data_IF_281745372302
#
_entry.id   IF_281745372302
#
_cell.length_a   1.000
_cell.length_b   1.000
_cell.length_c   1.000
_cell.angle_alpha   90.00
_cell.angle_beta   90.00
_cell.angle_gamma   90.00
#
_symmetry.space_group_name_H-M   'P 1'
#
loop_
_entity.id
_entity.type
_entity.pdbx_description
1 polymer ?
#
# COMPACT_ATOMS: atom_id res chain seq x y z
N UNK A 1 16.31 -5.76 12.68
CA UNK A 1 14.98 -4.80 13.53
C UNK A 1 15.63 -4.90 14.91
N UNK A 2 15.39 -3.77 15.12
CA UNK A 2 15.61 -3.43 16.61
C UNK A 2 14.58 -3.48 18.05
N UNK A 3 15.84 -3.63 18.82
CA UNK A 3 15.08 -4.26 20.38
C UNK A 3 13.29 -3.56 20.82
N UNK A 4 13.82 -1.91 20.47
CA UNK A 4 12.33 -0.91 20.63
C UNK A 4 11.38 -1.92 19.89
N UNK A 5 11.45 -2.41 18.75
CA UNK A 5 10.06 -2.87 17.58
C UNK A 5 9.71 -4.37 18.41
N UNK A 6 10.66 -5.04 18.80
CA UNK A 6 10.40 -6.50 19.62
C UNK A 6 9.44 -5.65 20.50
N UNK A 7 10.24 -4.96 21.39
CA UNK A 7 8.98 -4.50 22.36
C UNK A 7 7.91 -4.21 22.88
N UNK A 8 7.62 -3.36 21.54
CA UNK A 8 6.50 -2.78 21.07
C UNK A 8 5.54 -3.95 20.37
N UNK A 9 5.94 -5.41 19.67
CA UNK A 9 5.52 -6.65 19.43
C UNK A 9 5.19 -7.05 20.51
N UNK A 10 6.06 -7.17 21.53
CA UNK A 10 5.68 -7.59 22.67
C UNK A 10 4.48 -6.81 23.55
N UNK A 11 4.51 -5.86 23.45
CA UNK A 11 3.47 -4.75 24.35
C UNK A 11 2.26 -5.53 23.70
N UNK A 12 2.17 -4.90 22.42
CA UNK A 12 0.66 -5.04 21.24
C UNK A 12 0.21 -6.78 21.64
N UNK A 13 0.79 -7.56 20.90
CA UNK A 13 0.25 -8.78 20.59
C UNK A 13 0.41 -9.99 21.49
N UNK A 14 1.33 -9.56 22.45
CA UNK A 14 1.69 -10.61 23.71
C UNK A 14 2.84 -11.49 23.36
N UNK A 15 2.98 -12.51 24.33
CA UNK A 15 3.80 -13.45 23.91
C UNK A 15 3.63 -14.85 22.73
N UNK A 16 2.95 -14.72 22.10
CA UNK A 16 2.51 -15.82 21.17
C UNK A 16 2.78 -15.35 19.47
N UNK A 17 4.05 -15.66 19.35
CA UNK A 17 4.59 -15.22 17.46
C UNK A 17 3.70 -15.62 16.94
N UNK A 18 2.77 -16.64 16.84
CA UNK A 18 1.91 -16.84 15.87
C UNK A 18 0.63 -15.10 15.95
N UNK A 19 0.69 -14.79 16.58
CA UNK A 19 -0.31 -13.08 16.34
C UNK A 19 0.38 -12.23 16.01
N UNK A 20 1.57 -12.09 15.62
CA UNK A 20 2.47 -10.98 14.92
C UNK A 20 2.44 -11.43 13.66
N UNK A 21 2.85 -10.00 12.97
CA UNK A 21 3.26 -9.60 11.81
C UNK A 21 4.05 -10.68 11.18
N UNK A 22 3.51 -11.23 9.62
CA UNK A 22 4.43 -12.28 9.36
C UNK A 22 5.58 -11.86 8.68
N UNK A 23 5.59 -10.46 8.92
CA UNK A 23 7.08 -9.85 8.11
C UNK A 23 8.27 -10.05 9.05
N UNK A 24 7.78 -9.92 10.20
CA UNK A 24 8.21 -9.05 11.05
C UNK A 24 8.66 -10.64 12.58
N UNK A 25 7.91 -11.56 12.14
CA UNK A 25 7.65 -12.85 13.19
C UNK A 25 9.25 -13.59 13.52
N UNK A 26 9.99 -13.61 12.24
CA UNK A 26 11.33 -14.38 12.54
C UNK A 26 12.39 -13.88 12.48
N UNK A 27 12.43 -12.66 12.36
CA UNK A 27 13.31 -11.39 12.94
C UNK A 27 13.18 -11.32 14.46
N UNK A 28 12.12 -10.96 14.68
CA UNK A 28 11.92 -10.86 16.28
C UNK A 28 12.17 -11.98 17.04
N UNK A 29 11.77 -13.23 16.60
CA UNK A 29 12.42 -14.60 17.33
C UNK A 29 13.80 -14.84 17.49
N UNK A 30 14.51 -14.54 16.13
CA UNK A 30 16.13 -14.69 16.10
C UNK A 30 16.31 -13.79 16.95
N UNK A 31 16.21 -12.56 17.38
CA UNK A 31 16.92 -11.72 18.38
C UNK A 31 16.32 -12.09 19.56
N UNK A 32 14.59 -12.33 19.69
CA UNK A 32 14.37 -12.85 21.53
C UNK A 32 15.45 -13.90 21.77
N UNK A 33 16.03 -14.83 20.71
CA UNK A 33 16.53 -15.82 21.61
C UNK A 33 18.19 -15.67 20.95
N UNK A 34 18.53 -14.51 20.64
CA UNK A 34 20.11 -13.99 21.24
C UNK A 34 20.19 -13.08 22.43
N UNK A 35 18.92 -12.57 22.63
CA UNK A 35 18.89 -11.46 23.95
C UNK A 35 18.55 -11.94 25.08
N UNK A 36 19.30 -12.46 26.03
CA UNK A 36 18.46 -12.63 27.42
C UNK A 36 17.27 -12.25 28.04
N UNK A 37 17.69 -10.55 27.94
CA UNK A 37 16.51 -9.27 28.17
C UNK A 37 15.17 -9.48 27.56
N UNK A 38 15.50 -9.62 26.41
CA UNK A 38 14.18 -10.23 25.33
C UNK A 38 13.47 -11.24 25.92
N UNK A 39 13.55 -12.55 26.10
CA UNK A 39 14.02 -13.27 26.33
C UNK A 39 12.65 -13.56 27.66
N UNK A 40 13.75 -12.87 28.58
CA UNK A 40 12.63 -13.11 29.96
C UNK A 40 11.47 -11.50 29.91
N UNK A 41 11.51 -10.56 29.17
CA UNK A 41 10.24 -10.16 28.57
C UNK A 41 9.57 -10.62 27.85
N UNK A 42 9.97 -12.02 26.64
CA UNK A 42 8.56 -12.39 26.34
C UNK A 42 7.81 -13.36 27.73
N UNK A 43 8.61 -13.92 28.28
CA UNK A 43 8.43 -15.05 29.33
C UNK A 43 7.41 -14.14 30.70
N UNK A 44 7.76 -13.13 30.60
CA UNK A 44 6.56 -12.32 31.29
C UNK A 44 5.41 -11.63 30.71
N UNK A 45 6.04 -11.28 29.14
CA UNK A 45 4.21 -11.09 28.67
C UNK A 45 3.45 -12.47 28.66
N UNK A 46 4.05 -13.37 28.43
CA UNK A 46 3.41 -14.88 28.34
C UNK A 46 2.65 -15.39 30.03
N UNK A 47 3.42 -14.87 30.88
CA UNK A 47 2.79 -15.29 32.20
C UNK A 47 1.95 -14.22 32.63
N UNK A 48 1.47 -13.04 31.58
CA UNK A 48 0.54 -12.19 31.77
C UNK A 48 -0.73 -12.65 31.19
N UNK A 49 -0.48 -13.23 29.81
CA UNK A 49 -1.31 -13.77 28.64
C UNK A 49 -1.71 -15.16 29.28
N UNK A 50 -1.31 -16.15 30.32
CA UNK A 50 -1.82 -16.93 30.98
C UNK A 50 -2.55 -16.64 32.10
N UNK A 51 -2.48 -15.34 33.13
CA UNK A 51 -3.04 -14.82 34.09
C UNK A 51 -4.40 -14.15 33.48
N UNK A 52 -4.66 -13.63 32.18
CA UNK A 52 -5.89 -13.36 31.20
C UNK A 52 -6.63 -14.28 31.25
N UNK A 53 -6.06 -15.39 30.00
CA UNK A 53 -6.50 -16.75 29.88
C UNK A 53 -7.35 -17.46 30.97
N UNK A 54 -7.16 -17.27 31.90
CA UNK A 54 -7.50 -17.68 33.72
C UNK A 54 -9.02 -16.82 33.84
N UNK A 55 -9.30 -15.90 33.36
CA UNK A 55 -10.13 -14.85 33.90
C UNK A 55 -11.59 -15.64 33.26
N UNK A 56 -12.66 -15.63 33.81
CA UNK A 56 -13.79 -16.20 33.62
C UNK A 56 -14.71 -15.10 32.29
N UNK A 57 -14.98 -15.75 31.32
CA UNK A 57 -15.59 -14.79 30.77
C UNK A 57 -16.87 -15.06 30.44
N UNK A 58 -17.46 -14.05 30.15
CA UNK A 58 -18.97 -13.63 30.40
C UNK A 58 -19.79 -14.31 29.81
N UNK A 59 -20.52 -14.59 30.15
CA UNK A 59 -21.47 -15.60 29.07
C UNK A 59 -22.26 -14.91 28.25
N UNK A 60 -22.09 -14.21 26.78
CA UNK A 60 -22.68 -13.12 25.93
C UNK A 60 -24.59 -13.55 26.47
N UNK A 61 -25.15 -12.45 26.40
CA UNK A 61 -26.56 -12.29 26.37
C UNK A 61 -27.17 -12.92 25.45
N UNK A 62 -28.02 -13.99 25.15
CA UNK A 62 -28.02 -14.12 24.27
C UNK A 62 -29.15 -13.16 23.14
N UNK A 63 -29.92 -11.41 23.53
CA UNK A 63 -30.30 -10.44 23.26
C UNK A 63 -28.75 -9.92 22.00
N UNK A 64 -28.28 -9.82 23.04
CA UNK A 64 -26.66 -9.26 22.30
C UNK A 64 -26.42 -9.85 21.25
N UNK A 65 -26.20 -11.12 21.64
CA UNK A 65 -25.50 -12.40 20.25
C UNK A 65 -26.72 -12.06 19.26
N UNK A 66 -27.73 -11.85 19.06
CA UNK A 66 -28.74 -11.43 18.16
C UNK A 66 -28.84 -9.94 17.45
N UNK A 67 -29.06 -9.22 18.28
CA UNK A 67 -28.31 -7.64 17.84
C UNK A 67 -26.68 -7.71 16.98
N UNK A 68 -25.82 -8.59 17.69
CA UNK A 68 -24.78 -8.59 16.57
C UNK A 68 -25.04 -9.17 15.51
N UNK A 69 -25.57 -10.43 15.15
CA UNK A 69 -25.95 -10.99 14.01
C UNK A 69 -26.99 -10.05 12.77
N UNK A 70 -27.76 -9.23 13.45
CA UNK A 70 -28.93 -8.37 12.85
C UNK A 70 -28.03 -7.09 12.16
N UNK A 71 -27.30 -6.57 13.13
CA UNK A 71 -26.03 -5.56 12.43
C UNK A 71 -25.20 -5.91 11.29
N UNK A 72 -24.16 -7.45 11.83
CA UNK A 72 -23.65 -7.97 10.57
C UNK A 72 -24.46 -8.37 9.12
N UNK A 73 -25.49 -8.41 9.42
CA UNK A 73 -26.34 -8.90 7.87
C UNK A 73 -26.72 -7.24 7.39
N UNK A 74 -26.89 -6.47 7.89
CA UNK A 74 -26.98 -4.79 7.56
C UNK A 74 -25.56 -4.28 6.85
N UNK A 75 -24.66 -4.69 7.50
CA UNK A 75 -23.24 -4.39 6.65
C UNK A 75 -22.74 -5.18 5.58
N UNK A 76 -23.17 -6.40 6.05
CA UNK A 76 -22.61 -7.64 4.80
C UNK A 76 -23.03 -7.05 3.30
N UNK A 77 -24.57 -6.37 2.98
CA UNK A 77 -25.15 -5.99 1.92
C UNK A 77 -24.33 -4.77 1.00
N UNK A 78 -23.72 -3.83 2.07
CA UNK A 78 -23.13 -2.74 1.71
C UNK A 78 -21.90 -3.21 1.00
N UNK A 79 -20.63 -3.95 1.34
CA UNK A 79 -20.08 -4.86 0.73
C UNK A 79 -20.17 -5.90 -0.45
N UNK A 80 -21.78 -6.00 -0.53
CA UNK A 80 -22.07 -6.71 -1.42
C UNK A 80 -22.67 -6.18 -2.85
N UNK A 81 -22.01 -4.97 -2.46
CA UNK A 81 -22.89 -3.47 -3.68
C UNK A 81 -22.28 -4.36 -5.31
N UNK A 82 -23.09 -4.74 -5.82
CA UNK A 82 -23.20 -5.32 -6.83
C UNK A 82 -22.35 -5.19 -8.23
N UNK A 83 -21.20 -5.59 -8.30
CA UNK A 83 -20.32 -5.45 -9.16
C UNK A 83 -20.28 -5.66 -10.46
N UNK A 84 -20.09 -4.29 -11.40
CA UNK A 84 -20.87 -4.30 -13.16
C UNK A 84 -20.50 -5.73 -13.69
N UNK A 85 -21.77 -6.54 -13.97
CA UNK A 85 -21.65 -7.20 -14.28
C UNK A 85 -20.60 -7.02 -15.71
N UNK A 86 -19.57 -7.81 -16.36
CA UNK A 86 -18.39 -7.92 -17.06
C UNK A 86 -19.51 -8.02 -18.74
N UNK A 87 -19.51 -7.21 -19.46
CA UNK A 87 -20.55 -7.42 -20.80
C UNK A 87 -21.10 -5.86 -20.84
N UNK A 88 -21.31 -5.14 -20.58
CA UNK A 88 -22.20 -4.17 -20.59
C UNK A 88 -20.83 -2.70 -20.69
N UNK A 89 -20.71 -2.24 -22.00
CA UNK A 89 -20.02 -1.49 -22.02
C UNK A 89 -20.19 0.14 -21.95
N UNK A 90 -21.53 -0.09 -21.73
CA UNK A 90 -22.28 1.68 -20.94
C UNK A 90 -22.45 1.51 -19.86
N UNK A 91 -22.79 0.19 -18.69
CA UNK A 91 -22.62 -0.02 -17.52
C UNK A 91 -21.54 0.73 -17.00
N UNK A 92 -20.44 -0.10 -17.40
CA UNK A 92 -19.04 0.86 -17.35
C UNK A 92 -18.84 1.73 -17.10
N UNK A 93 -18.89 2.65 -18.55
CA UNK A 93 -19.05 4.30 -18.24
C UNK A 93 -19.94 4.90 -17.13
N UNK A 94 -21.03 4.40 -17.21
CA UNK A 94 -21.62 5.04 -16.04
C UNK A 94 -21.33 4.79 -14.45
N UNK A 95 -20.74 3.21 -14.11
CA UNK A 95 -19.68 3.54 -13.28
C UNK A 95 -18.73 3.85 -12.86
N UNK A 96 -17.78 4.11 -14.19
CA UNK A 96 -16.84 5.03 -13.81
C UNK A 96 -17.41 6.54 -13.42
N UNK A 97 -17.92 7.22 -14.04
CA UNK A 97 -18.55 8.68 -13.66
C UNK A 97 -19.35 8.39 -12.54
N UNK A 98 -20.19 7.36 -11.88
CA UNK A 98 -20.10 6.94 -10.35
C UNK A 98 -19.01 7.34 -9.58
N UNK A 99 -17.95 6.50 -9.83
CA UNK A 99 -17.18 6.40 -9.00
C UNK A 99 -16.21 7.60 -9.04
N UNK A 100 -16.04 8.20 -10.02
CA UNK A 100 -15.05 9.23 -10.09
C UNK A 100 -16.17 10.65 -9.33
N UNK A 101 -17.56 10.81 -9.13
CA UNK A 101 -18.43 11.25 -8.56
C UNK A 101 -18.20 10.76 -7.14
N UNK A 102 -17.86 9.76 -6.70
CA UNK A 102 -18.27 10.07 -5.29
C UNK A 102 -16.43 10.08 -4.29
N UNK A 103 -15.53 9.39 -5.53
CA UNK A 103 -14.34 10.16 -5.21
C UNK A 103 -13.97 11.91 -5.23
N UNK A 104 -14.35 12.38 -5.59
CA UNK A 104 -14.67 14.10 -5.85
C UNK A 104 -15.16 14.61 -4.40
N UNK A 105 -16.03 14.05 -4.48
CA UNK A 105 -17.24 14.33 -2.82
C UNK A 105 -16.47 14.22 -1.65
N UNK A 106 -15.42 13.28 -1.90
CA UNK A 106 -14.56 12.79 -0.23
C UNK A 106 -13.52 13.57 -0.32
N UNK A 107 -12.91 13.96 -1.24
CA UNK A 107 -11.78 14.23 -1.73
C UNK A 107 -11.72 16.35 -1.71
N UNK A 108 -13.20 16.69 -1.91
CA UNK A 108 -13.50 18.13 -1.77
C UNK A 108 -14.99 18.47 -1.39
N UNK A 109 -15.36 18.09 -0.52
CA UNK A 109 -16.51 18.38 0.36
C UNK A 109 -17.30 20.17 -0.26
N UNK A 110 -16.07 21.17 0.07
CA UNK A 110 -16.68 22.78 0.21
C UNK A 110 -16.33 23.21 -0.80
N UNK A 111 -15.15 22.99 -1.82
CA UNK A 111 -14.29 23.77 -2.90
C UNK A 111 -15.03 23.66 -4.58
N UNK A 112 -15.01 24.78 -4.66
CA UNK A 112 -14.65 24.78 -6.22
C UNK A 112 -14.43 24.34 -7.41
N UNK A 113 -15.01 23.06 -8.48
CA UNK A 113 -14.21 21.83 -9.50
C UNK A 113 -13.28 22.70 -10.04
N UNK A 114 -12.83 24.43 -10.01
CA UNK A 114 -11.91 24.65 -10.74
C UNK A 114 -10.69 24.62 -10.80
N UNK A 115 -10.43 24.71 -8.90
CA UNK A 115 -8.79 24.97 -8.50
C UNK A 115 -8.01 23.70 -9.27
N UNK A 116 -8.29 22.25 -9.35
CA UNK A 116 -7.24 21.35 -9.33
C UNK A 116 -7.16 21.30 -11.13
N UNK A 117 -7.95 21.25 -11.83
CA UNK A 117 -8.11 21.98 -13.18
C UNK A 117 -7.28 22.95 -13.64
N UNK A 118 -6.60 23.89 -12.86
CA UNK A 118 -5.48 24.85 -13.04
C UNK A 118 -4.50 24.00 -12.42
N UNK A 119 -4.39 23.35 -11.98
CA UNK A 119 -2.68 22.65 -11.22
C UNK A 119 -2.43 21.63 -12.63
N UNK A 120 -3.20 20.95 -12.90
CA UNK A 120 -2.47 20.13 -14.33
C UNK A 120 -2.38 21.13 -15.34
N UNK A 121 -3.37 22.00 -15.59
CA UNK A 121 -3.27 22.38 -16.57
C UNK A 121 -1.66 23.15 -17.04
N UNK A 122 -1.64 23.77 -16.18
CA UNK A 122 0.12 24.57 -15.58
C UNK A 122 0.62 23.69 -15.70
N UNK A 123 0.84 22.01 -15.03
CA UNK A 123 1.95 21.75 -15.53
C UNK A 123 2.35 21.18 -16.93
N UNK A 124 0.67 20.75 -17.76
CA UNK A 124 1.02 20.33 -19.49
C UNK A 124 1.46 21.97 -19.89
N UNK A 125 1.42 22.64 -19.86
CA UNK A 125 1.96 24.34 -20.39
C UNK A 125 3.20 24.12 -19.96
N UNK A 126 3.90 24.13 -18.48
CA UNK A 126 5.14 24.03 -18.62
C UNK A 126 5.69 22.75 -19.22
N UNK A 127 5.62 21.87 -19.97
CA UNK A 127 5.93 20.52 -20.57
C UNK A 127 6.30 21.03 -22.05
N UNK A 128 5.10 21.43 -22.37
CA UNK A 128 5.27 22.29 -23.45
C UNK A 128 5.76 22.95 -23.45
N UNK A 129 6.00 24.13 -22.68
CA UNK A 129 7.04 25.30 -22.88
C UNK A 129 8.62 24.83 -22.92
N UNK A 130 8.87 23.60 -22.16
CA UNK A 130 10.00 23.31 -22.30
C UNK A 130 10.38 22.44 -23.42
N UNK A 131 9.66 21.50 -23.88
CA UNK A 131 9.56 20.91 -25.68
C UNK A 131 9.72 22.38 -26.75
N UNK A 132 9.21 23.74 -26.68
CA UNK A 132 9.70 24.67 -28.02
C UNK A 132 10.77 25.33 -27.63
N UNK A 133 11.17 25.21 -26.20
CA UNK A 133 13.07 25.93 -26.05
C UNK A 133 13.85 25.30 -26.36
N UNK A 134 13.69 23.65 -26.32
CA UNK A 134 14.33 22.52 -26.39
C UNK A 134 14.45 21.64 -27.97
N UNK A 135 14.36 22.99 -28.95
CA UNK A 135 14.91 22.33 -30.79
C UNK A 135 16.49 21.80 -30.78
N UNK A 136 16.54 20.86 -30.05
CA UNK A 136 18.03 20.30 -30.11
C UNK A 136 17.75 19.94 -31.73
N UNK A 137 18.62 20.34 -32.57
CA UNK A 137 18.80 20.33 -34.10
C UNK A 137 19.20 18.56 -33.91
N UNK A 138 18.25 17.81 -34.69
CA UNK A 138 18.40 16.16 -34.66
C UNK A 138 19.39 16.28 -35.76
N UNK A 139 20.44 16.64 -35.57
CA UNK A 139 21.51 16.74 -37.17
C UNK A 139 21.83 15.17 -37.37
N UNK A 140 20.91 14.83 -38.07
CA UNK A 140 21.26 13.62 -38.52
C UNK A 140 19.83 12.70 -39.15
N UNK A 141 18.95 13.04 -39.72
CA UNK A 141 17.76 12.10 -40.24
C UNK A 141 17.07 12.87 -41.98
N UNK A 142 18.17 12.22 -42.36
CA UNK A 142 18.20 12.47 -44.23
C UNK A 142 17.71 11.26 -44.34
N UNK A 143 16.45 11.12 -43.88
CA UNK A 143 15.29 9.86 -44.31
C UNK A 143 14.20 10.20 -43.77
N UNK A 144 13.11 10.58 -44.97
CA UNK A 144 11.97 10.57 -45.14
C UNK A 144 10.91 9.64 -45.04
N UNK A 145 11.32 8.78 -43.77
CA UNK A 145 10.25 8.03 -43.39
C UNK A 145 9.65 7.64 -41.85
N UNK A 146 8.67 7.59 -42.18
CA UNK A 146 7.63 7.76 -40.43
C UNK A 146 7.76 6.02 -40.51
N UNK A 147 8.30 5.39 -40.02
CA UNK A 147 8.27 3.72 -39.72
C UNK A 147 7.65 3.76 -38.05
N UNK A 148 6.45 3.54 -38.67
CA UNK A 148 6.01 2.85 -36.71
C UNK A 148 6.75 1.75 -36.40
N UNK A 149 7.37 2.09 -35.33
CA UNK A 149 8.16 0.90 -34.60
C UNK A 149 6.65 0.25 -34.19
N UNK A 150 6.04 -0.77 -34.82
CA UNK A 150 4.89 -1.85 -34.06
C UNK A 150 6.03 -2.67 -33.18
N UNK A 151 5.78 -2.80 -32.00
CA UNK A 151 5.99 -4.39 -31.06
C UNK A 151 7.01 -5.18 -32.02
N UNK A 152 8.00 -5.82 -32.48
CA UNK A 152 8.84 -7.02 -32.08
C UNK A 152 9.53 -7.62 -30.99
N UNK A 153 8.78 -8.13 -30.35
CA UNK A 153 9.55 -8.93 -29.27
C UNK A 153 10.45 -9.44 -29.55
N UNK A 154 11.75 -9.73 -29.04
CA UNK A 154 12.98 -9.91 -29.16
C UNK A 154 13.61 -10.18 -28.15
N UNK A 155 14.42 -11.35 -27.51
CA UNK A 155 14.55 -12.11 -26.44
C UNK A 155 15.97 -11.59 -26.42
N UNK A 156 16.63 -10.78 -26.09
CA UNK A 156 17.86 -10.45 -25.65
C UNK A 156 18.40 -9.15 -24.70
N UNK A 157 18.52 -9.00 -23.55
CA UNK A 157 19.17 -7.84 -22.44
C UNK A 157 18.56 -7.01 -21.85
N UNK A 158 17.30 -8.01 -20.98
CA UNK A 158 17.13 -6.87 -19.64
C UNK A 158 18.40 -7.12 -18.76
N UNK A 159 19.43 -5.94 -19.33
CA UNK A 159 20.35 -6.07 -18.22
C UNK A 159 19.63 -4.58 -17.80
N UNK A 160 19.38 -5.04 -16.30
CA UNK A 160 18.98 -4.21 -15.70
C UNK A 160 20.06 -3.42 -15.20
N UNK A 161 20.46 -2.21 -15.23
CA UNK A 161 22.22 -1.27 -14.54
C UNK A 161 22.33 -1.93 -13.52
N UNK A 162 22.52 -3.10 -12.74
CA UNK A 162 23.45 -3.19 -12.04
C UNK A 162 24.77 -2.22 -11.72
N UNK A 163 24.91 -1.20 -11.81
CA UNK A 163 26.01 -0.53 -11.75
C UNK A 163 27.31 -1.01 -10.31
N UNK A 164 28.11 -1.90 -10.25
CA UNK A 164 28.73 -2.54 -9.38
C UNK A 164 29.54 -2.13 -9.78
N UNK A 165 30.14 -0.83 -9.11
CA UNK A 165 31.62 -0.66 -8.60
C UNK A 165 32.00 0.64 -7.62
N UNK A 166 32.26 0.25 -6.49
CA UNK A 166 33.42 0.43 -5.98
C UNK A 166 33.56 2.15 -5.63
N UNK A 167 33.78 2.70 -4.29
CA UNK A 167 34.86 2.36 -3.26
C UNK A 167 34.28 3.61 -2.11
N UNK A 168 34.46 2.86 -0.99
CA UNK A 168 34.56 3.94 0.30
C UNK A 168 35.70 5.05 0.64
N UNK A 169 35.50 6.15 0.12
CA UNK A 169 36.39 7.13 0.65
C UNK A 169 35.64 8.18 0.40
N UNK A 170 35.22 9.01 1.73
CA UNK A 170 34.94 11.04 1.77
C UNK A 170 34.51 10.60 2.96
N UNK A 171 34.24 9.95 4.06
CA UNK A 171 33.95 10.36 5.48
C UNK A 171 35.17 10.52 6.18
N UNK A 172 36.28 11.16 5.15
CA UNK A 172 37.45 11.41 6.33
C UNK A 172 37.57 13.08 6.31
N UNK A 173 36.56 13.28 7.16
CA UNK A 173 36.63 15.01 7.46
C UNK A 173 36.08 14.66 8.90
#
# INVERSE_FOLDING_TARGET
MTPDRVMALLDAYGADPARWPDAERDAAMAMINADPALAARRDEAAALDGLLMQAETPQPSADLARRILESAACHGEAISAPAPQHGDRRGYLDWLRQASQQLWQQLWPQGSAWQPALGLAASLAVGIWVGTTGAVPVTGITGTEYETASLATDDASLSIFYDTGSTYEEWAQ
#
